data_IF_835450072322
#
_entry.id   IF_835450072322
#
_cell.length_a   1.000
_cell.length_b   1.000
_cell.length_c   1.000
_cell.angle_alpha   90.00
_cell.angle_beta   90.00
_cell.angle_gamma   90.00
#
_symmetry.space_group_name_H-M   'P 1'
#
loop_
_entity.id
_entity.type
_entity.pdbx_description
1 polymer ?
#
# COMPACT_ATOMS: atom_id res chain seq x y z
N UNK A 1 46.21 -46.22 -3.48
CA UNK A 1 45.51 -45.31 -3.31
C UNK A 1 46.77 -44.37 -4.07
N UNK A 2 46.92 -43.56 -5.18
CA UNK A 2 48.07 -42.78 -5.02
C UNK A 2 47.73 -41.60 -4.72
N UNK A 3 48.88 -41.05 -3.29
CA UNK A 3 48.70 -39.98 -3.16
C UNK A 3 49.19 -38.45 -4.05
N UNK A 4 49.25 -38.46 -5.20
CA UNK A 4 50.17 -37.97 -6.08
C UNK A 4 48.93 -37.30 -6.67
N UNK A 5 47.71 -37.74 -6.91
CA UNK A 5 46.57 -37.19 -7.52
C UNK A 5 45.75 -36.17 -6.69
N UNK A 6 45.90 -36.71 -5.34
CA UNK A 6 45.09 -35.87 -4.10
C UNK A 6 45.74 -34.56 -4.11
N UNK A 7 47.09 -34.58 -4.27
CA UNK A 7 47.83 -33.12 -4.17
C UNK A 7 47.76 -32.13 -5.14
N UNK A 8 47.55 -32.70 -6.50
CA UNK A 8 46.78 -31.99 -7.57
C UNK A 8 45.76 -30.90 -7.75
N UNK A 9 44.73 -32.02 -7.91
CA UNK A 9 43.34 -31.72 -7.24
C UNK A 9 43.18 -30.37 -6.55
N UNK A 10 43.60 -30.86 -5.26
CA UNK A 10 43.37 -30.42 -4.00
C UNK A 10 43.90 -28.63 -4.51
N UNK A 11 45.17 -28.64 -4.66
CA UNK A 11 45.81 -27.61 -5.22
C UNK A 11 45.04 -26.89 -6.37
N UNK A 12 44.38 -27.15 -7.36
CA UNK A 12 43.67 -26.47 -8.10
C UNK A 12 42.09 -26.13 -7.66
N UNK A 13 41.61 -26.47 -6.55
CA UNK A 13 40.14 -26.39 -6.05
C UNK A 13 40.55 -25.15 -4.77
N UNK A 14 42.08 -25.14 -4.09
CA UNK A 14 42.19 -24.11 -3.74
C UNK A 14 42.80 -22.68 -4.45
N UNK A 15 43.27 -22.91 -5.76
CA UNK A 15 43.68 -22.02 -6.52
C UNK A 15 42.01 -21.57 -6.74
N UNK A 16 41.21 -22.19 -7.11
CA UNK A 16 39.91 -21.37 -7.47
C UNK A 16 39.52 -21.33 -6.46
N UNK A 17 39.69 -21.26 -5.10
CA UNK A 17 38.59 -20.67 -4.06
C UNK A 17 39.52 -19.22 -4.04
N UNK A 18 40.59 -19.41 -3.92
CA UNK A 18 41.39 -18.24 -3.51
C UNK A 18 40.87 -17.07 -4.56
N UNK A 19 41.11 -18.21 -6.06
CA UNK A 19 40.94 -16.99 -6.99
C UNK A 19 39.29 -16.15 -6.93
N UNK A 20 38.21 -16.82 -6.46
CA UNK A 20 36.89 -16.67 -6.38
C UNK A 20 37.17 -15.50 -5.20
N UNK A 21 37.48 -16.01 -4.33
CA UNK A 21 37.78 -15.01 -2.85
C UNK A 21 38.87 -13.34 -3.48
N UNK A 22 39.85 -13.67 -4.43
CA UNK A 22 39.91 -12.53 -4.58
C UNK A 22 39.55 -11.60 -5.95
N UNK A 23 38.88 -12.16 -6.52
CA UNK A 23 37.43 -11.89 -7.59
C UNK A 23 36.12 -11.29 -6.28
N UNK A 24 36.01 -11.67 -5.47
CA UNK A 24 35.17 -11.16 -4.45
C UNK A 24 35.52 -10.02 -3.48
N UNK A 25 36.76 -9.85 -3.57
CA UNK A 25 37.78 -8.81 -2.70
C UNK A 25 37.94 -7.42 -3.74
N UNK A 26 38.03 -7.77 -4.97
CA UNK A 26 38.22 -6.60 -6.09
C UNK A 26 36.58 -5.84 -5.99
N UNK A 27 35.98 -7.18 -6.26
CA UNK A 27 34.68 -6.39 -6.33
C UNK A 27 34.05 -5.46 -4.79
N UNK A 28 34.22 -5.95 -4.08
CA UNK A 28 33.96 -5.49 -2.44
C UNK A 28 34.67 -4.30 -2.65
N UNK A 29 35.87 -3.84 -2.77
CA UNK A 29 36.96 -3.15 -3.00
C UNK A 29 36.60 -1.67 -3.78
N UNK A 30 36.17 -2.17 -5.20
CA UNK A 30 35.55 -1.56 -6.24
C UNK A 30 33.83 -1.23 -5.90
N UNK A 31 32.73 -1.47 -4.78
CA UNK A 31 31.79 -1.13 -4.22
C UNK A 31 32.50 -0.33 -3.27
N UNK A 32 33.50 -0.28 -2.60
CA UNK A 32 33.89 0.94 -1.72
C UNK A 32 34.33 2.13 -2.81
N UNK A 33 34.46 2.44 -3.26
CA UNK A 33 34.95 3.41 -4.43
C UNK A 33 34.20 4.18 -4.82
N UNK A 34 34.55 5.37 -5.43
CA UNK A 34 32.95 6.37 -5.78
C UNK A 34 32.72 6.12 -6.89
N UNK A 35 33.18 5.34 -7.98
CA UNK A 35 32.41 5.02 -9.01
C UNK A 35 31.44 3.70 -8.43
N UNK A 36 32.05 2.83 -7.66
CA UNK A 36 30.82 1.94 -7.19
C UNK A 36 29.91 2.30 -6.41
N UNK A 37 30.22 3.56 -5.51
CA UNK A 37 28.97 4.16 -5.01
C UNK A 37 28.09 4.36 -5.64
N UNK A 38 28.53 4.86 -6.73
CA UNK A 38 27.25 5.06 -7.81
C UNK A 38 26.75 4.45 -9.04
N UNK A 39 27.62 3.42 -8.69
CA UNK A 39 26.97 2.07 -9.53
C UNK A 39 25.88 1.55 -8.50
N UNK A 40 26.11 1.59 -7.60
CA UNK A 40 25.13 0.77 -6.71
C UNK A 40 23.74 2.00 -6.12
N UNK A 41 24.42 2.89 -6.29
CA UNK A 41 23.22 4.20 -6.23
C UNK A 41 22.13 4.00 -7.29
N UNK A 42 22.82 4.13 -8.62
CA UNK A 42 22.42 3.72 -10.15
C UNK A 42 21.61 2.46 -10.27
N UNK A 43 21.90 1.39 -9.80
CA UNK A 43 20.75 0.01 -9.41
C UNK A 43 19.58 0.28 -8.80
N UNK A 44 20.18 1.14 -7.36
CA UNK A 44 19.03 1.66 -6.27
C UNK A 44 18.12 2.02 -7.19
N UNK A 45 18.77 3.29 -7.70
CA UNK A 45 17.59 4.18 -8.27
C UNK A 45 17.41 3.93 -9.76
N UNK A 46 17.24 2.92 -10.31
CA UNK A 46 16.76 1.96 -11.15
C UNK A 46 16.15 0.64 -11.37
N UNK A 47 16.44 -0.11 -9.86
CA UNK A 47 15.44 -1.31 -9.54
C UNK A 47 14.14 -0.80 -8.51
N UNK A 48 14.50 -0.02 -7.71
CA UNK A 48 14.06 0.64 -6.03
C UNK A 48 13.13 1.95 -6.58
N UNK A 49 13.05 2.51 -8.37
CA UNK A 49 12.18 2.73 -8.72
C UNK A 49 11.43 2.24 -9.75
N UNK A 50 11.82 1.08 -9.96
CA UNK A 50 10.66 -0.15 -10.81
C UNK A 50 10.28 -0.93 -9.67
N UNK A 51 9.61 -0.16 -8.84
CA UNK A 51 8.40 -0.87 -7.90
C UNK A 51 7.33 -0.07 -8.23
N UNK A 52 6.21 -0.66 -9.56
CA UNK A 52 5.37 0.06 -10.36
C UNK A 52 4.06 0.27 -9.66
N UNK A 53 3.84 -0.38 -8.56
CA UNK A 53 2.75 -0.38 -7.54
C UNK A 53 2.97 0.80 -7.14
N UNK A 54 3.39 1.72 -6.58
CA UNK A 54 3.77 3.46 -6.63
C UNK A 54 2.78 3.55 -7.49
N UNK A 55 3.61 3.68 -8.72
CA UNK A 55 3.24 4.68 -10.11
C UNK A 55 1.75 4.18 -10.03
N UNK A 56 1.41 2.79 -10.52
CA UNK A 56 0.31 2.43 -10.62
C UNK A 56 -1.31 2.50 -9.11
N UNK A 57 -0.76 3.16 -8.37
CA UNK A 57 -1.45 3.29 -7.18
C UNK A 57 -1.44 4.54 -7.59
N UNK A 58 -0.80 5.72 -7.38
CA UNK A 58 -0.59 7.05 -7.75
C UNK A 58 -1.67 7.53 -9.29
N UNK A 59 -1.58 6.75 -9.93
CA UNK A 59 -2.12 6.52 -11.25
C UNK A 59 -3.60 7.01 -10.40
N UNK A 60 -4.27 5.33 -10.06
CA UNK A 60 -5.41 4.80 -9.70
C UNK A 60 -5.93 6.16 -8.58
N UNK A 61 -5.25 6.39 -7.96
CA UNK A 61 -5.89 7.32 -6.85
C UNK A 61 -5.78 9.02 -7.70
N UNK A 62 -5.18 9.09 -8.64
CA UNK A 62 -4.99 9.96 -9.23
C UNK A 62 -6.67 10.08 -10.18
N UNK A 63 -6.64 9.13 -10.82
CA UNK A 63 -8.22 8.46 -11.77
C UNK A 63 -9.09 8.61 -10.92
N UNK A 64 -9.14 8.40 -9.54
CA UNK A 64 -10.31 8.45 -8.09
C UNK A 64 -10.55 9.66 -8.08
N UNK A 65 -9.37 10.84 -7.81
CA UNK A 65 -9.75 12.20 -7.81
C UNK A 65 -10.29 12.64 -9.34
N UNK A 66 -10.05 12.21 -9.73
CA UNK A 66 -10.48 12.88 -11.49
C UNK A 66 -12.00 12.53 -11.77
N UNK A 67 -12.61 11.65 -10.91
CA UNK A 67 -13.98 11.11 -10.83
C UNK A 67 -15.17 12.19 -10.05
N UNK A 68 -14.18 13.30 -9.30
CA UNK A 68 -15.26 14.01 -8.46
C UNK A 68 -15.89 14.86 -9.64
N UNK A 69 -15.73 15.00 -10.71
CA UNK A 69 -16.58 15.59 -12.08
C UNK A 69 -17.93 14.67 -12.58
N UNK A 70 -17.80 13.41 -11.78
CA UNK A 70 -18.96 12.55 -12.04
C UNK A 70 -20.14 12.91 -11.21
N UNK A 71 -21.42 12.80 -11.32
CA UNK A 71 -22.25 13.37 -10.47
C UNK A 71 -22.93 12.58 -9.22
N UNK A 72 -21.71 11.27 -8.82
CA UNK A 72 -22.13 10.35 -7.74
C UNK A 72 -21.24 10.17 -7.05
N UNK A 73 -20.09 10.49 -7.44
CA UNK A 73 -18.98 10.12 -6.84
C UNK A 73 -18.42 11.40 -5.88
N UNK A 74 -18.59 10.58 -4.70
CA UNK A 74 -18.40 11.36 -3.24
C UNK A 74 -17.89 10.49 -2.18
N UNK A 75 -17.63 11.21 -1.08
CA UNK A 75 -16.67 11.06 0.13
C UNK A 75 -17.88 10.36 0.75
N UNK A 76 -17.88 9.33 1.67
CA UNK A 76 -19.13 9.13 2.71
C UNK A 76 -18.35 7.98 3.63
N UNK A 77 -18.90 7.50 4.48
CA UNK A 77 -19.02 6.85 5.73
C UNK A 77 -19.80 5.37 5.85
N UNK A 78 -19.67 4.41 5.08
CA UNK A 78 -20.67 3.28 5.38
C UNK A 78 -20.14 2.11 6.44
N UNK A 79 -21.51 2.18 7.15
CA UNK A 79 -21.83 1.19 8.38
C UNK A 79 -21.53 -0.19 7.58
N UNK A 80 -20.42 -0.85 8.47
CA UNK A 80 -20.22 -2.52 7.97
C UNK A 80 -20.05 -3.07 9.16
N UNK A 81 -21.26 -3.81 9.35
CA UNK A 81 -21.20 -4.42 11.34
C UNK A 81 -21.20 -3.29 12.04
N UNK A 82 -20.24 -2.98 13.47
CA UNK A 82 -20.30 -2.10 14.26
C UNK A 82 -19.58 -1.08 14.18
N UNK A 83 -19.08 -0.63 12.65
CA UNK A 83 -18.00 0.14 12.29
C UNK A 83 -18.58 0.83 11.35
N UNK A 84 -17.97 2.35 11.40
CA UNK A 84 -17.65 3.26 10.16
C UNK A 84 -16.99 3.33 9.63
N UNK A 85 -16.65 3.25 8.61
CA UNK A 85 -15.58 2.59 7.15
C UNK A 85 -15.51 4.58 6.56
N UNK A 86 -14.50 4.82 5.78
CA UNK A 86 -14.11 5.70 5.29
C UNK A 86 -14.57 5.40 4.01
N UNK A 87 -15.12 5.56 2.77
CA UNK A 87 -15.79 5.10 1.74
C UNK A 87 -15.92 6.37 0.51
N UNK A 88 -16.03 5.92 -0.50
CA UNK A 88 -16.34 6.68 -1.61
C UNK A 88 -17.82 6.07 -2.60
N UNK A 89 -18.50 6.73 -2.31
CA UNK A 89 -19.98 6.21 -3.50
C UNK A 89 -19.39 6.21 -4.62
N UNK A 90 -19.37 5.35 -5.69
CA UNK A 90 -18.91 5.32 -7.03
C UNK A 90 -20.10 5.72 -8.29
N UNK A 91 -21.44 4.67 -7.63
CA UNK A 91 -22.56 4.53 -8.92
C UNK A 91 -23.68 4.52 -7.45
N UNK A 92 -24.90 5.13 -7.83
CA UNK A 92 -26.01 4.85 -7.89
C UNK A 92 -26.64 4.63 -8.37
N UNK A 93 -27.14 2.91 -8.44
CA UNK A 93 -27.66 1.65 -9.08
C UNK A 93 -28.95 1.84 -9.24
N UNK A 94 -29.80 1.90 -8.41
CA UNK A 94 -31.50 2.51 -7.85
C UNK A 94 -31.37 3.52 -6.55
N UNK A 95 -32.52 3.48 -6.35
CA UNK A 95 -33.39 4.38 -5.83
C UNK A 95 -32.61 3.75 -4.24
N UNK A 96 -32.45 2.89 -3.46
CA UNK A 96 -32.20 1.89 -2.49
C UNK A 96 -30.70 1.46 -2.57
N UNK A 97 -29.80 1.60 -3.84
CA UNK A 97 -28.53 0.61 -3.87
C UNK A 97 -27.48 1.75 -4.24
N UNK A 98 -26.70 1.57 -3.88
CA UNK A 98 -25.45 2.36 -3.83
C UNK A 98 -23.64 1.38 -4.09
N UNK A 99 -23.26 1.80 -5.31
CA UNK A 99 -22.04 1.02 -5.35
C UNK A 99 -20.71 1.94 -4.58
N UNK A 100 -20.47 1.32 -3.58
CA UNK A 100 -19.61 1.97 -2.55
C UNK A 100 -17.74 1.16 -2.70
N UNK A 101 -16.86 1.69 -2.64
CA UNK A 101 -15.40 1.58 -2.75
C UNK A 101 -15.13 1.83 -1.46
N UNK A 102 -14.69 0.41 -0.74
CA UNK A 102 -13.98 0.94 0.89
C UNK A 102 -12.49 0.97 0.56
N UNK A 103 -11.47 1.61 0.91
CA UNK A 103 -10.08 1.79 0.33
C UNK A 103 -9.52 1.32 1.29
N UNK A 104 -8.42 0.49 1.21
CA UNK A 104 -7.19 0.08 2.49
C UNK A 104 -6.33 1.04 2.57
N UNK A 105 -6.23 1.65 4.02
CA UNK A 105 -4.84 2.06 4.37
C UNK A 105 -3.34 1.63 4.29
N UNK A 106 -2.20 1.87 3.85
CA UNK A 106 -2.16 2.98 3.56
C UNK A 106 -2.25 3.38 1.66
N UNK A 107 -2.86 2.32 1.79
CA UNK A 107 -3.27 3.03 -0.23
C UNK A 107 -4.44 2.54 -1.13
N UNK A 108 -4.87 3.60 -0.61
CA UNK A 108 -6.29 4.27 -1.04
C UNK A 108 -6.53 3.60 -2.26
N UNK A 109 -5.93 3.22 -3.14
CA UNK A 109 -6.53 2.51 -4.59
C UNK A 109 -7.40 0.99 -3.97
N UNK A 110 -6.13 0.50 -3.41
CA UNK A 110 -6.70 -0.97 -2.86
C UNK A 110 -7.74 -0.86 -2.18
N UNK A 111 -8.88 -1.90 -2.01
CA UNK A 111 -9.92 -2.28 -1.56
C UNK A 111 -10.69 -2.98 -1.67
N UNK A 112 -12.06 -2.61 -1.03
CA UNK A 112 -13.22 -3.63 -1.45
C UNK A 112 -14.11 -2.90 -2.13
N UNK A 113 -15.40 -3.47 -3.17
CA UNK A 113 -16.16 -2.92 -3.62
C UNK A 113 -17.59 -3.20 -2.70
N UNK A 114 -18.18 -3.06 -2.61
CA UNK A 114 -19.95 -3.35 -1.69
C UNK A 114 -20.90 -2.61 -2.20
N UNK A 115 -22.21 -3.45 -2.03
CA UNK A 115 -23.42 -2.91 -2.87
C UNK A 115 -24.17 -2.56 -1.20
N UNK A 116 -24.60 -1.39 -0.91
CA UNK A 116 -25.15 -1.03 0.15
C UNK A 116 -26.60 -0.20 -0.09
N UNK A 117 -27.26 0.00 1.41
CA UNK A 117 -28.89 0.40 1.53
C UNK A 117 -27.94 1.76 1.76
N UNK A 118 -28.79 3.21 1.30
CA UNK A 118 -28.52 4.39 1.57
C UNK A 118 -28.32 4.57 2.73
N UNK A 119 -29.46 3.69 3.60
CA UNK A 119 -29.49 4.17 5.30
C UNK A 119 -28.34 3.43 6.03
N UNK A 120 -26.69 2.50 5.33
CA UNK A 120 -26.07 2.58 6.11
C UNK A 120 -24.94 3.51 5.32
N UNK A 121 -25.24 4.34 4.95
CA UNK A 121 -24.47 5.44 3.82
C UNK A 121 -24.34 6.86 4.48
N UNK A 122 -23.28 7.71 4.91
CA UNK A 122 -23.39 8.68 5.75
C UNK A 122 -22.25 9.69 4.69
N UNK A 123 -23.44 10.64 4.01
CA UNK A 123 -22.11 10.80 2.97
C UNK A 123 -21.33 12.06 3.29
N UNK A 124 -20.26 12.91 3.26
CA UNK A 124 -19.41 13.52 4.01
C UNK A 124 -19.36 15.11 2.81
N UNK A 125 -19.22 15.84 3.15
CA UNK A 125 -19.19 17.12 2.50
C UNK A 125 -17.70 17.69 2.56
N UNK A 126 -16.78 16.68 2.16
CA UNK A 126 -15.27 16.93 2.07
C UNK A 126 -14.85 16.60 0.94
N UNK A 127 -13.64 17.40 0.37
CA UNK A 127 -12.86 17.05 -0.63
C UNK A 127 -12.50 15.71 -0.60
N UNK A 128 -12.18 14.59 -1.57
CA UNK A 128 -11.59 13.32 -1.93
C UNK A 128 -10.20 13.58 -1.57
N UNK A 129 -9.55 14.51 -2.30
CA UNK A 129 -8.66 14.98 -1.41
C UNK A 129 -8.11 14.81 0.06
N UNK A 130 -9.00 15.09 0.55
CA UNK A 130 -8.80 14.96 1.99
C UNK A 130 -8.94 13.81 2.56
N UNK A 131 -10.06 12.93 1.88
CA UNK A 131 -9.93 11.62 2.19
C UNK A 131 -8.81 10.74 1.75
N UNK A 132 -8.24 11.19 0.65
CA UNK A 132 -7.54 10.16 0.04
C UNK A 132 -6.32 10.54 1.08
N UNK A 133 -6.39 11.60 1.92
CA UNK A 133 -4.94 11.92 2.42
C UNK A 133 -4.91 11.67 3.95
N UNK A 134 -5.89 11.47 4.47
CA UNK A 134 -6.15 10.47 5.74
C UNK A 134 -6.22 9.40 5.42
N UNK A 135 -6.66 8.47 4.59
CA UNK A 135 -6.21 6.93 4.52
C UNK A 135 -4.79 6.64 4.51
N UNK A 136 -4.09 7.46 3.56
CA UNK A 136 -2.30 7.47 3.17
C UNK A 136 -1.60 7.81 4.79
N UNK A 137 -2.32 8.40 5.70
CA UNK A 137 -1.51 8.68 7.36
C UNK A 137 -2.78 7.91 7.86
N UNK A 138 -3.00 6.42 7.66
CA UNK A 138 -3.37 5.80 8.80
C UNK A 138 -4.25 6.61 9.24
N UNK A 139 -4.91 7.40 8.76
CA UNK A 139 -6.43 8.06 9.87
C UNK A 139 -5.88 9.06 10.56
N UNK A 140 -4.37 9.86 10.44
CA UNK A 140 -4.09 10.54 11.10
C UNK A 140 -4.47 12.00 10.48
N UNK A 141 -5.82 12.88 11.25
CA UNK A 141 -6.46 14.00 10.73
C UNK A 141 -8.06 13.77 10.21
N UNK A 142 -8.03 12.50 11.07
CA UNK A 142 -9.77 12.28 10.46
C UNK A 142 -10.82 13.01 11.28
N UNK A 143 -10.20 13.85 12.52
CA UNK A 143 -11.02 14.68 13.35
C UNK A 143 -11.28 15.54 12.74
N UNK A 144 -10.38 16.39 11.64
CA UNK A 144 -11.25 17.41 11.18
C UNK A 144 -12.08 16.88 9.38
N UNK A 145 -11.95 15.77 9.49
CA UNK A 145 -12.73 14.95 8.37
C UNK A 145 -13.91 14.74 9.25
N UNK A 146 -14.28 14.34 10.25
CA UNK A 146 -15.22 14.42 11.02
C UNK A 146 -16.01 15.13 11.76
N UNK A 147 -15.95 16.50 11.40
CA UNK A 147 -16.50 17.37 12.56
C UNK A 147 -17.46 17.81 11.88
N UNK A 148 -18.47 17.66 12.67
CA UNK A 148 -19.67 17.92 12.00
C UNK A 148 -20.52 16.82 12.07
N UNK A 149 -20.07 15.03 12.23
CA UNK A 149 -21.11 13.84 12.90
C UNK A 149 -21.21 13.84 14.29
N UNK A 150 -22.43 14.31 14.51
CA UNK A 150 -22.30 14.04 15.97
C UNK A 150 -22.25 12.69 16.71
N UNK A 151 -22.78 11.66 16.15
CA UNK A 151 -22.43 10.41 16.75
C UNK A 151 -22.37 9.35 15.49
N UNK A 152 -20.71 8.83 15.50
CA UNK A 152 -20.05 7.55 15.58
C UNK A 152 -21.02 6.46 16.41
N UNK A 153 -21.92 6.61 17.47
CA UNK A 153 -22.30 5.92 18.18
C UNK A 153 -21.76 4.39 18.43
N UNK A 154 -21.27 3.94 19.18
CA UNK A 154 -20.93 3.11 19.68
C UNK A 154 -21.48 2.03 19.28
N UNK A 155 -22.05 0.88 18.72
CA UNK A 155 -23.13 0.07 18.94
C UNK A 155 -22.78 -0.82 20.55
N UNK A 156 -23.05 -0.06 21.69
CA UNK A 156 -22.55 -0.88 22.75
C UNK A 156 -23.96 -1.24 22.64
N UNK A 157 -24.09 -3.05 22.26
CA UNK A 157 -24.77 -3.97 22.09
C UNK A 157 -24.54 -4.65 23.56
N UNK A 158 -25.14 -4.18 24.59
CA UNK A 158 -25.24 -4.28 26.07
C UNK A 158 -25.25 -6.28 26.02
N UNK A 159 -24.32 -6.51 26.03
CA UNK A 159 -23.94 -8.75 26.24
C UNK A 159 -25.07 -8.59 27.12
N UNK A 160 -26.62 -8.98 27.16
CA UNK A 160 -27.80 -9.14 28.14
C UNK A 160 -26.83 -10.95 28.42
N UNK A 161 -26.53 -11.02 29.52
CA UNK A 161 -25.93 -12.44 30.36
C UNK A 161 -27.31 -13.62 30.43
N UNK A 162 -27.71 -14.63 28.58
CA UNK A 162 -28.71 -15.32 29.17
C UNK A 162 -28.85 -15.78 30.35
N UNK A 163 -29.96 -15.67 30.71
CA UNK A 163 -31.04 -16.29 31.55
C UNK A 163 -31.19 -17.64 31.08
#
# INVERSE_FOLDING_TARGET
LPVEKIGGVALEHLLAVVFILLVCFLAGLAARTSPGAKLNAWLEHTILRKVPVFGLVKRATREMANMETQSDFSVALARIEEAWMLCFIVEKLDNVLLAVFVPSAPTPAAGSIYYLTEDRVKRLDVPVSSAISCIMRLGVGSKELLQGYPALEPAIEEHRPHQ
#
